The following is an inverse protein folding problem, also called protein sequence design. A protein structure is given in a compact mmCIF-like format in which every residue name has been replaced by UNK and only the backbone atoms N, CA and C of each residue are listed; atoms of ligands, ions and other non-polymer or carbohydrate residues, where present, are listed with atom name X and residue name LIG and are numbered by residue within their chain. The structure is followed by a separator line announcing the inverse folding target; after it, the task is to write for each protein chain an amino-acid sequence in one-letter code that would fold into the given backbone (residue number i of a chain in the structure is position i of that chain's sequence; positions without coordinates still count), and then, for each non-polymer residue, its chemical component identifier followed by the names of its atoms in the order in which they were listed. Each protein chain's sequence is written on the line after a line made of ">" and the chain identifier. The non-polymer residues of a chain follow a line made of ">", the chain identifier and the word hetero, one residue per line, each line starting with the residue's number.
data_IF_846395540416
#
_entry.id   IF_846395540416
#
_cell.length_a   1.000
_cell.length_b   1.000
_cell.length_c   1.000
_cell.angle_alpha   90.00
_cell.angle_beta   90.00
_cell.angle_gamma   90.00
#
_symmetry.space_group_name_H-M   'P 1'
#
loop_
_entity.id
_entity.type
_entity.pdbx_description
1 polymer ?
#
# COMPACT_ATOMS: atom_id res chain seq x y z
N UNK A 1 10.16 38.35 -90.95
CA UNK A 1 9.30 37.32 -90.55
C UNK A 1 10.29 36.57 -89.88
N UNK A 2 11.52 35.63 -90.17
CA UNK A 2 12.03 34.99 -89.41
C UNK A 2 13.07 35.12 -87.57
N UNK A 3 13.27 36.13 -87.51
CA UNK A 3 13.37 36.74 -86.43
C UNK A 3 11.94 37.31 -85.68
N UNK A 4 10.99 37.57 -86.06
CA UNK A 4 9.62 37.41 -85.31
C UNK A 4 9.55 36.26 -85.32
N UNK A 5 9.39 35.28 -85.57
CA UNK A 5 8.99 34.10 -85.31
C UNK A 5 10.12 33.34 -84.47
N UNK A 6 11.60 33.56 -84.76
CA UNK A 6 12.30 33.11 -83.17
C UNK A 6 11.90 33.48 -82.17
N UNK A 7 11.54 34.86 -82.18
CA UNK A 7 11.67 35.54 -80.67
C UNK A 7 10.29 35.20 -80.18
N UNK A 8 9.12 34.87 -80.38
CA UNK A 8 8.19 33.87 -80.40
C UNK A 8 8.10 32.92 -80.10
N UNK A 9 8.99 32.19 -80.25
CA UNK A 9 9.44 30.65 -80.05
C UNK A 9 10.07 30.54 -78.60
N UNK A 10 11.15 31.80 -78.66
CA UNK A 10 11.76 31.58 -77.21
C UNK A 10 10.67 32.27 -76.27
N UNK A 11 9.99 33.17 -76.74
CA UNK A 11 9.38 33.98 -75.78
C UNK A 11 8.20 32.31 -75.41
N UNK A 12 7.57 31.49 -76.22
CA UNK A 12 6.52 30.24 -76.07
C UNK A 12 7.24 29.36 -74.80
N UNK A 13 8.79 29.08 -75.42
CA UNK A 13 9.58 28.11 -74.79
C UNK A 13 9.84 28.90 -73.01
N UNK A 14 10.07 29.68 -73.20
CA UNK A 14 9.68 30.33 -71.45
C UNK A 14 8.91 30.30 -70.88
N UNK A 15 7.68 30.46 -71.71
CA UNK A 15 6.67 30.85 -70.99
C UNK A 15 6.06 29.22 -70.54
N UNK A 16 6.15 28.51 -71.27
CA UNK A 16 5.84 26.69 -71.28
C UNK A 16 6.97 26.71 -69.73
N UNK A 17 8.52 26.81 -69.79
CA UNK A 17 9.17 26.06 -68.53
C UNK A 17 8.95 27.09 -67.73
N UNK A 18 8.61 28.15 -67.49
CA UNK A 18 8.03 28.98 -66.78
C UNK A 18 6.59 28.47 -65.95
N UNK A 19 5.43 27.69 -66.49
CA UNK A 19 4.75 26.87 -66.36
C UNK A 19 4.57 25.64 -65.58
N UNK A 20 6.06 24.80 -66.19
CA UNK A 20 6.17 23.25 -65.49
C UNK A 20 7.38 23.54 -64.07
N UNK A 21 7.74 24.85 -64.17
CA UNK A 21 8.39 25.37 -62.88
C UNK A 21 7.56 25.87 -61.70
N UNK A 22 6.45 26.49 -61.97
CA UNK A 22 5.54 27.29 -61.12
C UNK A 22 4.74 25.84 -60.97
N UNK A 23 4.51 25.02 -61.62
CA UNK A 23 3.44 23.54 -61.55
C UNK A 23 4.26 22.97 -60.58
N UNK A 24 5.50 22.59 -60.65
CA UNK A 24 6.32 21.69 -59.82
C UNK A 24 6.54 22.21 -58.38
N UNK A 25 6.47 23.86 -58.33
CA UNK A 25 6.93 24.33 -56.75
C UNK A 25 5.22 24.61 -56.46
N UNK A 26 4.26 24.43 -57.10
CA UNK A 26 2.77 24.20 -56.14
C UNK A 26 2.96 22.78 -55.94
N UNK A 27 3.25 21.92 -56.30
CA UNK A 27 3.09 20.36 -56.00
C UNK A 27 3.72 20.49 -55.21
N UNK A 28 5.16 20.39 -54.57
CA UNK A 28 5.92 19.96 -54.05
C UNK A 28 5.44 20.86 -52.62
N UNK A 29 4.93 21.89 -52.73
CA UNK A 29 4.25 22.97 -52.02
C UNK A 29 3.33 22.05 -51.12
N UNK A 30 1.96 21.80 -52.04
CA UNK A 30 1.26 20.79 -51.64
C UNK A 30 1.47 19.75 -50.94
N UNK A 31 2.61 19.09 -50.82
CA UNK A 31 2.82 17.42 -50.33
C UNK A 31 3.66 17.73 -49.30
N UNK A 32 4.26 19.09 -49.08
CA UNK A 32 5.13 19.08 -47.81
C UNK A 32 3.90 19.69 -47.21
N UNK A 33 3.06 20.54 -46.84
CA UNK A 33 1.99 21.05 -46.20
C UNK A 33 1.63 19.65 -45.62
N UNK A 34 0.55 18.70 -47.04
CA UNK A 34 0.15 17.55 -45.63
C UNK A 34 1.02 16.43 -45.30
N UNK A 35 2.25 16.56 -46.12
CA UNK A 35 3.48 15.76 -44.65
C UNK A 35 3.35 16.60 -43.40
N UNK A 36 3.54 17.82 -43.20
CA UNK A 36 3.91 18.17 -42.09
C UNK A 36 2.42 18.23 -41.61
N UNK A 37 1.26 18.26 -41.92
CA UNK A 37 -0.47 18.61 -41.47
C UNK A 37 -0.32 16.73 -40.95
N UNK A 38 0.08 15.96 -41.48
CA UNK A 38 -0.03 14.23 -40.92
C UNK A 38 1.23 14.31 -39.66
N UNK A 39 1.68 14.67 -39.67
CA UNK A 39 3.15 14.70 -38.52
C UNK A 39 2.37 15.42 -37.64
N UNK A 40 2.02 16.53 -37.85
CA UNK A 40 1.32 17.14 -36.37
C UNK A 40 0.31 16.82 -35.99
N UNK A 41 -0.89 16.05 -36.34
CA UNK A 41 -2.11 15.44 -36.23
C UNK A 41 -1.82 13.75 -35.25
N UNK A 42 -0.56 13.27 -35.91
CA UNK A 42 -0.17 12.14 -35.39
C UNK A 42 0.74 12.67 -33.90
N UNK A 43 1.26 13.92 -33.97
CA UNK A 43 1.71 14.48 -32.95
C UNK A 43 1.12 14.53 -31.69
N UNK A 44 -0.11 15.43 -31.92
CA UNK A 44 -1.50 15.49 -31.46
C UNK A 44 -2.02 14.16 -30.80
N UNK A 45 -2.48 13.27 -31.29
CA UNK A 45 -2.44 12.05 -31.18
C UNK A 45 -1.68 11.55 -30.05
N UNK A 46 -0.81 11.58 -30.24
CA UNK A 46 0.35 10.95 -29.17
C UNK A 46 0.53 11.44 -27.94
N UNK A 47 -0.22 13.16 -28.35
CA UNK A 47 0.54 13.93 -26.67
C UNK A 47 -1.29 13.83 -25.79
N UNK A 48 -2.37 13.48 -26.40
CA UNK A 48 -3.46 13.16 -25.77
C UNK A 48 -3.65 11.79 -25.31
N UNK A 49 -3.21 10.66 -26.00
CA UNK A 49 -3.47 8.84 -25.09
C UNK A 49 -2.06 9.57 -24.09
N UNK A 50 -0.57 10.34 -24.42
CA UNK A 50 0.03 10.47 -22.73
C UNK A 50 -0.53 11.41 -22.08
N UNK A 51 -1.27 12.51 -21.89
CA UNK A 51 -2.36 12.97 -20.87
C UNK A 51 -3.29 12.27 -20.01
N UNK A 52 -3.79 11.33 -21.01
CA UNK A 52 -5.20 10.19 -20.72
C UNK A 52 -4.26 8.98 -19.73
N UNK A 53 -2.61 8.51 -20.07
CA UNK A 53 -2.21 7.92 -19.38
C UNK A 53 -1.56 8.55 -18.20
N UNK A 54 -0.92 9.54 -18.01
CA UNK A 54 -0.81 10.09 -16.83
C UNK A 54 -2.06 10.40 -16.04
N UNK A 55 -3.19 11.27 -16.42
CA UNK A 55 -4.27 11.10 -15.45
C UNK A 55 -4.70 10.25 -14.91
N UNK A 56 -4.55 8.60 -15.69
CA UNK A 56 -4.63 7.61 -15.01
C UNK A 56 -3.76 6.59 -13.74
N UNK A 57 -2.63 7.23 -13.95
CA UNK A 57 -1.23 7.16 -13.26
C UNK A 57 -1.56 7.75 -12.20
N UNK A 58 -1.90 9.13 -11.93
CA UNK A 58 -2.66 10.47 -10.87
C UNK A 58 -3.09 9.56 -9.73
N UNK A 59 -4.53 9.44 -10.80
CA UNK A 59 -5.78 8.65 -10.09
C UNK A 59 -5.58 7.64 -9.14
N UNK A 60 -4.78 6.55 -9.72
CA UNK A 60 -4.01 5.55 -8.94
C UNK A 60 -3.30 5.33 -7.86
N UNK A 61 -2.66 6.44 -8.29
CA UNK A 61 -1.58 7.31 -7.09
C UNK A 61 -2.36 7.60 -6.00
N UNK A 62 -2.98 8.75 -6.35
CA UNK A 62 -4.01 9.12 -4.88
C UNK A 62 -4.88 8.25 -4.45
N UNK A 63 -5.09 7.19 -4.94
CA UNK A 63 -6.19 6.10 -4.20
C UNK A 63 -5.39 5.16 -3.57
N UNK A 64 -4.23 4.92 -4.53
CA UNK A 64 -2.77 4.06 -2.90
C UNK A 64 -2.62 4.61 -1.94
N UNK A 65 -2.38 6.30 -2.28
CA UNK A 65 -2.16 6.82 -1.01
C UNK A 65 -3.33 7.13 0.13
N UNK A 66 -4.30 7.20 -0.35
CA UNK A 66 -5.89 7.15 0.13
C UNK A 66 -5.79 5.80 1.73
N UNK A 67 -5.62 4.55 0.73
CA UNK A 67 -5.24 3.38 1.34
C UNK A 67 -4.27 3.09 2.23
N UNK A 68 -3.09 3.45 2.22
CA UNK A 68 -1.86 3.49 2.60
C UNK A 68 -2.10 4.62 4.46
N UNK A 69 -2.64 5.58 3.60
CA UNK A 69 -3.43 6.28 5.38
C UNK A 69 -3.90 5.56 6.12
N UNK A 70 -5.08 4.78 5.50
CA UNK A 70 -5.59 4.03 6.22
C UNK A 70 -4.83 2.76 6.65
N UNK A 71 -4.40 2.09 6.32
CA UNK A 71 -3.56 0.86 6.46
C UNK A 71 -2.36 1.54 7.80
N UNK A 72 -2.06 2.39 7.62
CA UNK A 72 -1.44 3.18 8.81
C UNK A 72 -2.44 3.50 9.97
N UNK A 73 -3.14 3.65 10.17
CA UNK A 73 -4.16 4.11 11.21
C UNK A 73 -4.55 2.27 11.57
N UNK A 74 -5.25 1.50 10.97
CA UNK A 74 -4.86 0.41 11.17
C UNK A 74 -3.98 -0.62 12.12
N UNK A 75 -2.20 -0.42 11.26
CA UNK A 75 -1.43 -0.75 12.19
C UNK A 75 -1.48 -0.28 13.43
N UNK A 76 -1.68 1.01 13.35
CA UNK A 76 -1.26 1.80 14.68
C UNK A 76 -2.84 1.45 15.31
N UNK A 77 -3.93 1.13 15.51
CA UNK A 77 -4.70 0.84 16.25
C UNK A 77 -4.36 -0.78 16.34
N UNK A 78 -3.97 -2.05 15.85
CA UNK A 78 -3.47 -3.20 15.84
C UNK A 78 -2.67 -3.06 17.02
N UNK A 79 -1.48 -2.34 16.84
CA UNK A 79 -0.48 -2.14 17.74
C UNK A 79 -0.44 -1.44 19.25
N UNK A 80 -1.57 -0.60 19.53
CA UNK A 80 -2.30 -0.57 20.54
C UNK A 80 -2.74 -1.67 21.27
N UNK A 81 -3.66 -2.37 20.56
CA UNK A 81 -4.42 -3.90 20.94
C UNK A 81 -3.15 -4.94 21.34
N UNK A 82 -2.12 -4.89 20.89
CA UNK A 82 -1.25 -6.19 20.60
C UNK A 82 -0.86 -5.38 22.29
N UNK A 83 0.05 -4.02 22.53
CA UNK A 83 0.19 -3.39 23.73
C UNK A 83 -0.49 -3.75 24.83
N UNK A 84 -1.69 -3.60 24.84
CA UNK A 84 -2.96 -4.08 26.04
C UNK A 84 -3.00 -5.59 26.31
N UNK A 85 -2.63 -5.95 24.93
CA UNK A 85 -3.10 -7.40 25.33
C UNK A 85 -1.37 -8.29 26.05
N UNK A 86 -0.41 -7.56 25.41
CA UNK A 86 0.91 -7.76 26.08
C UNK A 86 0.76 -7.59 27.66
N UNK A 87 0.64 -6.84 28.34
CA UNK A 87 0.63 -6.07 29.39
C UNK A 87 -0.45 -6.91 30.36
N UNK A 88 -1.75 -7.08 29.93
CA UNK A 88 -2.81 -7.80 30.47
C UNK A 88 -2.07 -9.70 30.29
N UNK A 89 -1.41 -9.68 29.65
CA UNK A 89 -0.86 -11.32 30.23
C UNK A 89 0.40 -11.33 30.81
N UNK A 90 1.09 -10.25 30.53
CA UNK A 90 2.43 -9.92 31.77
C UNK A 90 1.42 -10.15 32.98
N UNK A 91 0.69 -9.43 33.66
CA UNK A 91 0.14 -9.39 34.65
C UNK A 91 -0.64 -10.56 34.68
N UNK A 92 -1.47 -11.66 34.71
CA UNK A 92 -2.22 -12.75 34.79
C UNK A 92 -0.91 -13.46 34.75
N UNK A 93 0.40 -13.93 33.81
CA UNK A 93 1.01 -14.74 34.11
C UNK A 93 1.70 -14.47 35.26
N UNK A 94 2.28 -13.01 35.82
CA UNK A 94 2.52 -13.26 37.43
C UNK A 94 1.73 -13.61 38.07
N UNK A 95 0.62 -13.23 38.03
CA UNK A 95 -0.74 -13.82 39.16
C UNK A 95 -0.55 -15.43 39.19
N UNK A 96 -0.51 -15.48 38.11
CA UNK A 96 -0.65 -17.16 37.85
C UNK A 96 0.72 -17.76 38.82
N UNK A 97 1.48 -17.42 38.74
CA UNK A 97 2.78 -18.00 39.65
C UNK A 97 2.70 -17.94 40.81
N UNK A 98 1.83 -16.72 41.19
CA UNK A 98 1.66 -16.36 42.81
C UNK A 98 0.95 -17.60 43.49
N UNK A 99 -0.57 -17.83 42.24
CA UNK A 99 -1.62 -19.02 43.02
C UNK A 99 -0.78 -20.24 43.00
N UNK A 100 -0.10 -20.70 41.93
CA UNK A 100 1.04 -21.73 42.19
C UNK A 100 1.77 -22.15 43.18
N UNK A 101 2.67 -20.71 43.64
CA UNK A 101 2.77 -20.84 45.28
C UNK A 101 2.06 -20.89 46.70
N UNK A 102 1.03 -20.41 46.26
CA UNK A 102 0.45 -20.37 47.24
C UNK A 102 -1.13 -22.19 46.99
N UNK A 103 -0.83 -22.34 46.21
CA UNK A 103 -1.45 -23.46 45.69
C UNK A 103 -0.55 -24.91 46.38
N UNK A 104 0.57 -24.72 46.41
CA UNK A 104 1.57 -25.61 46.58
C UNK A 104 1.60 -25.49 48.70
N UNK A 105 1.80 -24.43 48.74
CA UNK A 105 1.98 -24.01 50.14
C UNK A 105 0.52 -24.99 50.69
N UNK A 106 -0.31 -24.62 50.86
CA UNK A 106 -1.68 -25.00 50.77
C UNK A 106 -2.04 -26.68 50.51
N UNK A 107 -1.54 -27.37 49.94
CA UNK A 107 -1.43 -28.65 49.43
C UNK A 107 -0.03 -29.32 50.44
N UNK A 108 1.03 -28.71 50.71
CA UNK A 108 1.73 -29.34 51.36
C UNK A 108 1.11 -29.12 52.97
N UNK A 109 0.57 -28.00 53.55
CA UNK A 109 -0.30 -27.85 54.47
C UNK A 109 -1.29 -28.97 54.41
N UNK A 110 -2.05 -29.15 53.90
CA UNK A 110 -3.06 -30.62 53.79
C UNK A 110 -2.36 -31.54 53.78
N UNK A 111 -1.46 -32.11 53.33
CA UNK A 111 -0.58 -33.61 53.33
C UNK A 111 0.15 -33.44 54.72
N UNK A 112 0.34 -32.51 55.65
CA UNK A 112 0.89 -32.31 56.90
C UNK A 112 -0.48 -32.55 57.79
N UNK A 113 -1.52 -31.68 58.03
CA UNK A 113 -2.51 -32.16 58.67
C UNK A 113 -3.03 -33.43 58.41
N UNK A 114 -3.41 -34.20 57.23
CA UNK A 114 -3.30 -35.29 56.96
C UNK A 114 -2.63 -36.40 58.04
N UNK A 115 -1.57 -36.34 57.71
CA UNK A 115 -0.48 -37.18 58.57
C UNK A 115 -0.73 -37.03 59.72
N UNK A 116 -0.50 -36.18 60.26
CA UNK A 116 -0.90 -35.75 61.91
C UNK A 116 -2.27 -35.76 62.41
N UNK A 117 -3.30 -35.87 61.21
CA UNK A 117 -4.41 -36.51 62.28
C UNK A 117 -4.41 -37.97 62.41
N UNK A 118 -3.53 -38.45 61.09
CA UNK A 118 -3.41 -40.29 61.30
C UNK A 118 -2.95 -40.83 62.28
N UNK A 119 -1.50 -39.80 62.79
CA UNK A 119 -0.63 -40.30 63.80
C UNK A 119 -1.48 -39.92 65.28
N UNK A 120 -2.44 -39.05 65.41
CA UNK A 120 -3.64 -38.73 66.45
C UNK A 120 -4.84 -39.83 66.60
N UNK A 121 -5.19 -40.58 65.35
CA UNK A 121 -6.18 -41.20 65.50
C UNK A 121 -5.48 -42.77 65.86
N UNK A 122 -4.23 -42.62 65.65
CA UNK A 122 -3.64 -44.26 65.84
C UNK A 122 -3.59 -43.96 67.18
N UNK A 123 -3.25 -42.60 68.15
CA UNK A 123 -2.33 -42.82 69.68
C UNK A 123 -4.25 -43.10 70.16
N UNK A 124 -5.06 -42.25 69.43
CA UNK A 124 -6.81 -42.52 69.92
C UNK A 124 -6.95 -43.95 70.51
N UNK A 125 -7.04 -44.69 69.16
CA UNK A 125 -7.35 -46.23 68.82
C UNK A 125 -6.73 -47.03 69.99
N UNK A 126 -5.16 -46.33 70.26
CA UNK A 126 -4.12 -47.20 71.24
C UNK A 126 -4.83 -47.08 72.75
N UNK A 127 -5.14 -45.79 73.12
CA UNK A 127 -5.55 -45.26 74.16
C UNK A 127 -7.18 -45.78 74.57
N UNK A 128 -7.94 -45.76 73.64
CA UNK A 128 -9.12 -46.73 73.69
C UNK A 128 -9.19 -48.33 74.51
N UNK A 129 -8.20 -48.96 74.73
CA UNK A 129 -7.90 -50.21 74.76
C UNK A 129 -7.64 -50.33 76.09
N UNK A 130 -7.29 -49.05 77.26
CA UNK A 130 -7.32 -48.83 77.95
C UNK A 130 -8.27 -48.20 79.08
N UNK A 131 -8.09 -48.68 80.18
CA UNK A 131 -9.52 -48.97 80.87
C UNK A 131 -8.99 -47.67 82.50
N UNK A 132 -8.89 -46.43 81.97
CA UNK A 132 -8.42 -45.77 82.88
C UNK A 132 -9.14 -44.07 82.47
N UNK A 133 -9.85 -43.30 84.01
CA UNK A 133 -10.13 -42.40 83.87
C UNK A 133 -9.63 -40.90 83.60
N UNK A 134 -8.20 -40.84 84.05
CA UNK A 134 -7.32 -40.00 83.04
C UNK A 134 -7.06 -40.36 81.31
N UNK A 135 -7.37 -41.53 80.92
CA UNK A 135 -7.61 -41.84 79.59
C UNK A 135 -8.48 -41.53 79.21
N UNK A 136 -9.44 -41.54 79.52
CA UNK A 136 -11.30 -40.86 78.98
C UNK A 136 -10.99 -39.45 78.79
N UNK A 137 -10.14 -38.74 79.75
CA UNK A 137 -10.41 -37.31 79.63
C UNK A 137 -9.19 -36.88 78.63
N UNK A 138 -8.33 -38.32 78.10
CA UNK A 138 -7.13 -38.11 77.06
C UNK A 138 -8.01 -38.05 76.09
N UNK A 139 -8.45 -39.08 75.98
CA UNK A 139 -9.14 -39.48 74.50
C UNK A 139 -10.55 -38.27 74.32
N UNK A 140 -10.49 -37.06 75.10
CA UNK A 140 -11.65 -36.47 74.78
C UNK A 140 -10.83 -35.19 74.10
N UNK A 141 -9.91 -35.17 74.70
CA UNK A 141 -8.92 -33.73 73.80
C UNK A 141 -8.24 -34.28 72.42
N UNK A 142 -8.36 -35.25 72.51
CA UNK A 142 -7.84 -35.54 70.91
C UNK A 142 -8.99 -35.92 69.83
N UNK A 143 -10.38 -35.87 70.64
CA UNK A 143 -11.37 -36.02 69.44
C UNK A 143 -11.70 -34.77 68.98
N UNK A 144 -11.57 -33.56 70.09
CA UNK A 144 -11.88 -32.14 70.01
C UNK A 144 -10.55 -31.50 68.98
N UNK A 145 -9.41 -32.12 69.37
CA UNK A 145 -8.47 -31.80 68.56
C UNK A 145 -8.49 -32.10 66.79
N UNK A 146 -8.82 -33.54 66.26
CA UNK A 146 -9.33 -33.96 65.28
C UNK A 146 -10.50 -33.36 64.80
N UNK A 147 -11.62 -32.42 65.42
CA UNK A 147 -12.86 -31.98 64.84
C UNK A 147 -12.11 -30.67 64.41
N UNK A 148 -11.34 -30.10 65.36
CA UNK A 148 -10.53 -28.71 65.02
C UNK A 148 -9.38 -28.58 63.87
N UNK A 149 -9.28 -29.78 63.67
CA UNK A 149 -8.23 -30.01 62.41
C UNK A 149 -9.31 -29.88 60.28
N UNK A 150 -10.13 -31.25 61.48
CA UNK A 150 -11.23 -31.06 59.90
C UNK A 150 -12.03 -29.95 59.82
N UNK A 151 -12.42 -29.37 60.66
CA UNK A 151 -12.50 -27.74 60.50
C UNK A 151 -11.99 -26.98 59.54
N UNK A 152 -10.68 -26.82 59.72
CA UNK A 152 -9.31 -26.22 58.83
C UNK A 152 -9.26 -26.82 57.50
N UNK A 153 -9.63 -28.01 57.40
CA UNK A 153 -8.96 -28.66 56.11
C UNK A 153 -10.25 -28.36 55.34
N UNK A 154 -11.95 -28.15 55.63
CA UNK A 154 -12.79 -27.68 54.77
C UNK A 154 -12.92 -26.35 54.99
N UNK A 155 -11.89 -25.20 55.54
CA UNK A 155 -11.78 -24.01 55.19
C UNK A 155 -11.05 -23.73 54.33
N UNK A 156 -9.64 -24.19 54.04
CA UNK A 156 -8.75 -24.11 52.77
C UNK A 156 -9.00 -25.36 51.85
N UNK A 157 -10.19 -24.60 51.29
CA UNK A 157 -10.79 -25.20 49.83
C UNK A 157 -10.06 -25.36 48.61
N UNK A 158 -8.50 -26.31 48.61
CA UNK A 158 -7.75 -26.28 47.28
C UNK A 158 -8.48 -26.26 46.37
N UNK A 159 -9.51 -26.42 46.11
CA UNK A 159 -10.15 -27.05 44.37
C UNK A 159 -10.33 -25.23 44.33
N UNK A 160 -10.72 -24.33 45.41
CA UNK A 160 -10.94 -23.42 44.70
C UNK A 160 -9.90 -22.53 44.18
N UNK A 161 -8.37 -22.85 44.45
CA UNK A 161 -7.73 -22.87 44.39
C UNK A 161 -7.18 -23.12 43.00
N UNK A 162 -7.35 -24.53 42.91
CA UNK A 162 -7.08 -25.36 41.80
C UNK A 162 -8.02 -24.81 40.43
N UNK A 163 -9.27 -24.56 40.70
CA UNK A 163 -10.15 -24.26 39.53
C UNK A 163 -9.81 -22.80 39.40
N UNK A 164 -9.37 -21.79 40.42
CA UNK A 164 -8.89 -20.30 39.77
C UNK A 164 -7.68 -20.41 38.88
N UNK A 165 -6.72 -21.24 39.34
CA UNK A 165 -5.79 -21.47 38.53
C UNK A 165 -5.95 -22.01 36.67
N UNK A 166 -6.54 -22.85 36.60
CA UNK A 166 -7.01 -23.50 35.70
C UNK A 166 -8.15 -22.65 34.67
N UNK A 167 -8.83 -21.59 35.36
CA UNK A 167 -9.38 -20.68 34.91
C UNK A 167 -8.38 -19.50 33.96
N UNK A 168 -7.46 -19.52 34.87
CA UNK A 168 -6.63 -17.96 34.71
C UNK A 168 -5.77 -18.78 33.01
N UNK A 169 -5.17 -19.97 33.59
CA UNK A 169 -4.45 -20.81 32.12
C UNK A 169 -4.83 -20.57 31.20
N UNK A 170 -6.36 -20.99 31.12
CA UNK A 170 -6.74 -20.74 29.74
C UNK A 170 -6.96 -19.47 29.54
N UNK A 171 -7.37 -18.38 30.11
CA UNK A 171 -7.55 -16.81 29.33
C UNK A 171 -6.52 -16.31 29.39
N UNK A 172 -5.35 -17.09 29.80
CA UNK A 172 -3.84 -16.52 28.84
C UNK A 172 -3.48 -16.98 27.76
N UNK A 173 -3.92 -17.94 27.49
CA UNK A 173 -3.85 -19.26 26.36
C UNK A 173 -4.65 -18.62 25.42
N UNK A 174 -6.03 -17.90 25.44
CA UNK A 174 -6.82 -17.33 24.74
C UNK A 174 -6.38 -15.59 24.24
N UNK A 175 -5.63 -15.40 25.04
CA UNK A 175 -5.06 -13.84 25.00
C UNK A 175 -3.83 -13.71 24.32
N UNK A 176 -3.39 -15.13 24.44
CA UNK A 176 -1.98 -15.60 23.48
C UNK A 176 -2.38 -15.52 22.30
N UNK A 177 -3.42 -16.37 21.69
CA UNK A 177 -3.79 -16.75 20.65
C UNK A 177 -4.38 -15.66 19.58
N UNK A 178 -5.20 -14.80 20.59
CA UNK A 178 -5.58 -12.90 20.42
C UNK A 178 -4.21 -12.65 20.16
N UNK A 179 -3.00 -12.24 20.57
CA UNK A 179 -2.12 -11.70 19.97
C UNK A 179 -1.07 -11.90 19.08
N UNK A 180 -1.31 -13.19 18.59
CA UNK A 180 -0.50 -13.69 17.94
C UNK A 180 -1.32 -13.65 16.32
N UNK A 181 -2.67 -13.78 16.41
CA UNK A 181 -3.67 -13.27 15.10
C UNK A 181 -3.08 -12.01 14.56
N UNK A 182 -3.21 -10.83 16.18
CA UNK A 182 -2.73 -9.25 15.23
C UNK A 182 -1.61 -9.54 14.94
N UNK A 183 -0.49 -9.80 15.33
CA UNK A 183 1.01 -10.24 14.51
C UNK A 183 0.59 -10.36 13.21
N UNK A 184 0.03 -11.64 12.55
CA UNK A 184 -0.12 -11.91 11.65
C UNK A 184 -0.92 -11.14 10.07
N UNK A 185 -2.03 -10.26 10.96
CA UNK A 185 -2.62 -9.14 10.58
C UNK A 185 -1.79 -8.03 10.10
N UNK A 186 -1.37 -7.54 11.20
CA UNK A 186 0.09 -6.55 10.99
C UNK A 186 0.59 -6.92 9.53
N UNK A 187 1.42 -8.05 9.55
CA UNK A 187 2.10 -7.93 8.35
C UNK A 187 1.21 -8.63 7.62
N UNK A 188 0.26 -8.56 7.59
CA UNK A 188 -0.53 -9.04 5.85
C UNK A 188 -0.59 -7.39 5.43
N UNK A 189 -1.29 -6.50 6.44
CA UNK A 189 -1.77 -5.05 5.78
C UNK A 189 0.01 -4.52 5.66
N UNK A 190 0.94 -4.74 6.05
CA UNK A 190 2.48 -4.18 5.60
C UNK A 190 2.77 -4.55 4.33
N UNK A 191 2.41 -6.43 3.99
CA UNK A 191 2.71 -6.72 2.99
C UNK A 191 1.91 -6.34 1.57
N UNK A 192 0.86 -6.33 2.05
CA UNK A 192 0.00 -5.04 1.22
C UNK A 192 0.09 -4.37 0.36
N UNK A 193 0.88 -3.50 1.27
CA UNK A 193 1.14 -1.80 1.12
C UNK A 193 2.34 -1.79 0.21
N UNK A 194 3.04 -2.74 0.70
CA UNK A 194 4.56 -3.15 -0.01
C UNK A 194 4.33 -3.09 -1.22
N UNK A 195 3.09 -4.26 -1.69
CA UNK A 195 3.09 -4.33 -2.81
C UNK A 195 2.81 -3.76 -3.89
N UNK A 196 1.62 -2.54 -3.28
CA UNK A 196 0.93 -1.49 -3.91
C UNK A 196 2.15 -0.60 -4.63
N UNK A 197 2.76 -0.26 -3.95
CA UNK A 197 4.00 0.89 -3.93
C UNK A 197 4.85 0.24 -4.81
N UNK A 198 4.91 -1.40 -5.16
CA UNK A 198 6.12 -1.12 -6.20
C UNK A 198 5.13 -1.35 -7.26
N UNK A 199 3.68 -1.62 -7.58
CA UNK A 199 3.24 -1.20 -8.21
C UNK A 199 3.12 0.19 -8.98
N UNK A 200 3.02 1.08 -7.96
CA UNK A 200 3.22 2.10 -8.41
C UNK A 200 4.37 2.72 -9.30
N UNK A 201 5.69 1.64 -8.51
CA UNK A 201 7.09 2.22 -9.08
C UNK A 201 7.26 1.68 -10.53
N UNK A 202 6.69 0.84 -10.67
CA UNK A 202 6.37 0.27 -11.93
C UNK A 202 5.58 1.35 -12.85
N UNK A 203 4.82 1.69 -12.89
CA UNK A 203 3.95 2.67 -13.75
C UNK A 203 4.67 3.74 -13.44
N UNK A 204 5.69 4.35 -12.82
CA UNK A 204 6.41 5.79 -12.22
C UNK A 204 7.56 5.31 -14.11
N UNK A 205 8.12 4.32 -13.97
CA UNK A 205 9.03 4.07 -14.49
C UNK A 205 8.43 4.04 -16.16
N UNK A 206 7.44 3.49 -16.72
CA UNK A 206 6.65 3.60 -17.67
C UNK A 206 6.70 4.75 -18.34
N UNK A 207 6.03 5.82 -17.09
CA UNK A 207 5.89 6.71 -17.38
C UNK A 207 6.98 8.15 -17.88
N UNK A 208 7.84 7.65 -17.14
CA UNK A 208 9.26 8.05 -17.29
C UNK A 208 10.29 8.07 -18.98
N UNK A 209 9.59 6.56 -19.10
CA UNK A 209 10.38 6.91 -21.24
C UNK A 209 9.43 7.62 -21.63
N UNK A 210 8.20 7.74 -20.91
CA UNK A 210 7.38 8.62 -22.43
C UNK A 210 8.15 9.96 -22.34
N UNK A 211 8.08 10.89 -23.79
CA UNK A 211 7.94 11.98 -23.61
C UNK A 211 7.35 12.83 -23.22
N UNK A 212 7.91 14.14 -22.04
CA UNK A 212 6.90 15.06 -21.43
C UNK A 212 6.14 15.96 -21.92
N UNK A 213 4.60 15.53 -21.35
CA UNK A 213 3.71 15.86 -22.26
C UNK A 213 3.10 17.81 -22.04
N UNK A 214 4.31 18.81 -21.56
CA UNK A 214 4.65 20.23 -21.28
C UNK A 214 5.14 20.01 -22.83
N UNK A 215 6.74 19.18 -22.74
CA UNK A 215 7.70 19.51 -24.00
C UNK A 215 6.85 19.12 -25.24
N UNK A 216 5.74 18.01 -25.55
CA UNK A 216 5.50 17.99 -26.45
C UNK A 216 4.77 19.07 -27.15
N UNK A 217 3.48 19.65 -26.09
CA UNK A 217 2.72 20.66 -26.14
C UNK A 217 3.88 22.13 -26.94
N UNK A 218 4.99 22.12 -26.08
CA UNK A 218 5.95 23.44 -26.64
C UNK A 218 6.26 22.62 -27.99
N UNK A 219 6.62 21.70 -28.00
CA UNK A 219 6.75 21.28 -29.84
C UNK A 219 5.68 21.49 -30.86
N UNK A 220 4.96 20.72 -30.36
CA UNK A 220 3.43 20.95 -31.29
C UNK A 220 3.41 22.57 -31.52
N UNK A 221 3.08 23.46 -30.64
CA UNK A 221 2.86 24.68 -30.86
C UNK A 221 4.03 25.55 -31.70
N UNK A 222 5.65 25.08 -31.59
CA UNK A 222 6.41 25.32 -32.27
C UNK A 222 6.47 25.53 -33.58
N UNK A 223 6.17 23.58 -34.36
CA UNK A 223 5.68 23.51 -35.22
C UNK A 223 4.64 24.13 -36.53
N UNK A 224 3.89 24.58 -35.66
CA UNK A 224 2.26 25.33 -36.22
C UNK A 224 2.52 26.81 -36.53
N UNK A 225 3.68 27.61 -35.72
CA UNK A 225 4.21 28.41 -36.11
C UNK A 225 5.25 28.63 -37.25
N UNK A 226 6.05 27.54 -37.00
CA UNK A 226 6.72 27.45 -38.19
C UNK A 226 6.23 26.65 -39.48
N UNK A 227 5.49 25.97 -39.99
CA UNK A 227 4.43 26.01 -40.68
C UNK A 227 3.94 27.37 -40.95
N UNK A 228 3.04 28.21 -40.24
CA UNK A 228 2.80 29.06 -40.72
C UNK A 228 3.81 30.31 -41.46
N UNK A 229 4.95 30.34 -40.44
CA UNK A 229 6.06 31.00 -41.54
C UNK A 229 6.28 31.10 -43.02
N UNK A 230 6.39 29.35 -42.65
CA UNK A 230 6.83 28.83 -43.98
C UNK A 230 6.03 28.83 -45.29
N UNK A 231 4.91 28.73 -44.37
CA UNK A 231 3.31 29.30 -45.69
C UNK A 231 3.10 30.96 -45.70
N UNK A 232 3.94 32.01 -45.40
CA UNK A 232 3.85 33.14 -45.86
C UNK A 232 4.97 33.57 -46.27
N UNK A 233 6.18 33.10 -46.10
CA UNK A 233 7.41 32.73 -47.22
C UNK A 233 7.22 32.30 -48.49
N UNK A 234 6.57 31.17 -48.96
CA UNK A 234 6.05 30.79 -50.13
C UNK A 234 5.18 31.85 -50.63
N UNK A 235 3.93 32.39 -49.88
CA UNK A 235 3.09 33.05 -50.81
C UNK A 235 3.98 34.52 -50.81
N UNK A 236 4.88 35.20 -50.26
CA UNK A 236 5.13 36.26 -50.46
C UNK A 236 6.84 35.79 -52.31
N UNK A 237 7.51 34.55 -51.87
CA UNK A 237 8.20 34.24 -52.89
C UNK A 237 6.88 33.94 -54.31
N UNK A 238 6.05 33.23 -54.22
CA UNK A 238 5.02 33.30 -55.69
C UNK A 238 4.82 34.98 -55.94
N UNK A 239 4.25 35.52 -54.71
CA UNK A 239 3.93 36.86 -55.16
C UNK A 239 4.79 37.77 -55.94
N UNK A 240 6.20 37.70 -55.34
CA UNK A 240 7.26 38.42 -55.98
C UNK A 240 8.05 37.89 -57.62
N UNK A 241 7.89 36.58 -57.78
CA UNK A 241 7.54 35.73 -58.87
C UNK A 241 6.63 36.30 -60.10
N UNK A 242 5.36 36.28 -59.64
CA UNK A 242 4.24 36.79 -60.64
C UNK A 242 4.54 38.16 -60.77
N UNK A 243 5.28 39.47 -59.55
CA UNK A 243 5.39 40.54 -59.84
C UNK A 243 6.32 40.68 -60.99
N UNK A 244 7.50 40.15 -60.89
CA UNK A 244 8.84 39.84 -62.38
C UNK A 244 8.66 39.93 -63.48
N UNK A 245 6.87 39.44 -63.63
CA UNK A 245 7.02 39.31 -64.95
C UNK A 245 5.76 40.48 -65.42
N UNK A 246 5.17 41.03 -64.46
CA UNK A 246 4.69 42.29 -65.16
C UNK A 246 5.48 43.63 -65.24
N UNK A 247 7.03 43.47 -64.86
CA UNK A 247 8.46 44.10 -65.87
C UNK A 247 9.27 43.72 -66.92
N UNK A 248 7.82 42.80 -67.43
CA UNK A 248 8.63 42.66 -69.01
C UNK A 248 8.54 43.86 -69.28
N UNK A 249 9.47 45.17 -69.99
CA UNK A 249 9.23 46.22 -70.70
C UNK A 249 8.26 46.03 -71.55
N UNK A 250 7.47 46.11 -72.08
CA UNK A 250 6.68 46.78 -73.09
C UNK A 250 7.64 47.30 -74.37
N UNK A 251 8.20 47.10 -74.96
CA UNK A 251 9.01 47.46 -76.28
C UNK A 251 8.02 47.76 -76.59
N UNK A 252 7.44 49.28 -76.61
CA UNK A 252 6.38 49.40 -77.31
C UNK A 252 7.07 49.92 -78.92
N UNK A 253 7.34 49.40 -80.02
CA UNK A 253 7.46 49.58 -81.27
C UNK A 253 6.84 51.55 -81.28
N UNK A 254 7.61 51.80 -81.32
CA UNK A 254 7.23 53.61 -81.85
C UNK A 254 8.51 54.26 -82.81
#
# INVERSE_FOLDING_TARGET
>A
MLILFCLKLKFFLFRQKYSIMDFSLSELNTEMRNEISSALDLLQQKQLTIEEELNKCNKKNDEIHAQQKEAMREIAAVKRRQLELQNDIDLSASYLSELRKEEKILLEFNTNLLNDVSELEETLNNLRKKDDEDVQNGIKKLIDAIDGANELYEFYDVNMCKIGRENLDKEIKQRTEEYESLIIQKEQLQTTIAEKLTEIEKHKEKLKALPSPILMKIIIKKLQADRTSLLLKLMLLRAKQKMKHLFIPQISEA
#
